data_IF_213790751965
#
_entry.id   IF_213790751965
#
_cell.length_a   1.000
_cell.length_b   1.000
_cell.length_c   1.000
_cell.angle_alpha   90.00
_cell.angle_beta   90.00
_cell.angle_gamma   90.00
#
_symmetry.space_group_name_H-M   'P 1'
#
loop_
_entity.id
_entity.type
_entity.pdbx_description
1 polymer ?
#
# COMPACT_ATOMS: atom_id res chain seq x y z
N UNK A 1 2.74 -3.13 -14.89
CA UNK A 1 3.77 -4.45 -14.20
C UNK A 1 3.16 -4.99 -12.95
N UNK A 2 2.96 -4.09 -11.41
CA UNK A 2 2.58 -4.52 -10.26
C UNK A 2 0.85 -5.15 -10.64
N UNK A 3 0.16 -4.45 -11.12
CA UNK A 3 -1.67 -5.25 -11.00
C UNK A 3 -1.42 -6.02 -11.43
N UNK A 4 -1.28 -6.31 -12.77
CA UNK A 4 -1.08 -7.57 -13.76
C UNK A 4 -1.02 -8.76 -13.07
N UNK A 5 0.41 -9.02 -12.79
CA UNK A 5 0.30 -10.14 -11.15
C UNK A 5 -0.05 -10.25 -9.95
N UNK A 6 -0.90 -8.91 -9.87
CA UNK A 6 -2.31 -9.22 -8.39
C UNK A 6 -3.55 -9.33 -9.26
N UNK A 7 -3.67 -9.92 -10.43
CA UNK A 7 -5.25 -9.84 -11.22
C UNK A 7 -6.09 -8.47 -10.87
N UNK A 8 -5.29 -7.08 -11.34
CA UNK A 8 -6.04 -6.37 -11.76
C UNK A 8 -5.62 -4.85 -10.39
N UNK A 9 -6.87 -4.45 -9.99
CA UNK A 9 -6.85 -3.30 -9.17
C UNK A 9 -6.99 -2.43 -10.00
N UNK A 10 -8.02 -0.88 -9.62
CA UNK A 10 -8.62 0.11 -10.36
C UNK A 10 -8.46 1.13 -8.85
N UNK A 11 -8.08 0.75 -7.73
CA UNK A 11 -7.65 1.61 -7.24
C UNK A 11 -6.46 2.34 -7.01
N UNK A 12 -6.23 3.61 -6.91
CA UNK A 12 -4.74 4.54 -7.26
C UNK A 12 -3.91 3.43 -6.61
N UNK A 13 -2.63 3.22 -6.50
CA UNK A 13 -1.44 2.58 -5.60
C UNK A 13 -0.86 3.62 -5.38
N UNK A 14 -1.34 3.23 -3.59
CA UNK A 14 -0.74 4.48 -2.53
C UNK A 14 1.07 4.46 -2.86
N UNK A 15 1.33 6.10 -2.18
CA UNK A 15 2.74 5.81 -2.28
C UNK A 15 3.66 6.75 -1.62
N UNK A 16 4.16 6.57 -0.24
CA UNK A 16 5.31 7.37 0.05
C UNK A 16 6.84 7.80 -0.61
N UNK A 17 7.17 8.35 -0.16
CA UNK A 17 8.63 8.91 -0.67
C UNK A 17 9.40 10.00 0.56
N UNK A 18 10.69 9.46 0.82
CA UNK A 18 11.07 10.12 1.59
C UNK A 18 12.74 9.88 1.02
N UNK A 19 13.36 11.20 1.12
CA UNK A 19 15.11 11.21 1.09
C UNK A 19 15.49 11.33 2.86
N UNK A 20 17.02 9.91 2.96
CA UNK A 20 17.62 9.90 3.71
C UNK A 20 18.70 9.07 3.43
N UNK A 21 19.48 8.92 4.34
CA UNK A 21 20.99 8.17 4.33
C UNK A 21 20.45 6.64 4.90
N UNK A 22 21.32 5.93 4.72
CA UNK A 22 21.72 4.41 5.14
C UNK A 22 20.53 4.29 6.06
N UNK A 23 19.88 3.00 6.36
CA UNK A 23 18.87 2.61 7.33
C UNK A 23 17.92 3.53 7.98
N UNK A 24 17.39 4.40 6.98
CA UNK A 24 16.29 5.45 7.25
C UNK A 24 14.67 4.10 6.80
N UNK A 25 14.06 4.46 7.48
CA UNK A 25 13.09 4.06 7.71
C UNK A 25 11.67 4.62 7.05
N UNK A 26 10.74 4.10 5.60
CA UNK A 26 10.07 4.68 4.92
C UNK A 26 8.59 3.92 5.12
N UNK A 27 7.67 4.35 5.88
CA UNK A 27 6.26 3.68 5.87
C UNK A 27 5.87 3.77 4.27
N UNK A 28 5.36 2.13 4.15
CA UNK A 28 4.66 2.01 2.90
C UNK A 28 3.37 2.04 2.59
N UNK A 29 2.60 2.84 2.48
CA UNK A 29 0.96 2.64 2.76
C UNK A 29 0.42 1.97 1.79
N UNK A 30 -0.54 1.13 2.33
CA UNK A 30 -1.34 0.39 2.04
C UNK A 30 -3.35 0.87 1.89
N UNK A 31 -3.75 0.27 0.87
CA UNK A 31 -5.31 -0.27 0.66
C UNK A 31 -5.54 -0.73 -0.15
N UNK A 32 -7.10 -1.11 -0.45
CA UNK A 32 -7.67 -2.41 -1.08
C UNK A 32 -7.10 -1.84 -2.68
N UNK A 33 -6.96 -2.96 -3.44
CA UNK A 33 -6.78 -2.67 -4.67
C UNK A 33 -7.66 -2.41 -5.81
N UNK A 34 -8.67 -3.08 -5.22
CA UNK A 34 -10.09 -2.63 -6.28
C UNK A 34 -10.92 -1.64 -5.69
N UNK A 35 -10.96 -0.68 -4.52
CA UNK A 35 -11.61 -0.03 -4.15
C UNK A 35 -10.77 1.00 -3.21
N UNK A 36 -10.54 2.39 -3.30
CA UNK A 36 -9.53 3.03 -2.63
C UNK A 36 -10.11 3.35 -1.17
N UNK A 37 -11.42 3.04 -1.20
CA UNK A 37 -12.32 3.51 0.25
C UNK A 37 -12.78 2.55 1.07
N UNK A 38 -12.22 1.07 0.53
CA UNK A 38 -12.36 -0.07 1.88
C UNK A 38 -11.93 0.35 2.85
N UNK A 39 -11.87 0.78 4.02
CA UNK A 39 -11.74 1.35 5.38
C UNK A 39 -10.82 0.28 6.00
N UNK A 40 -11.37 -0.98 5.64
CA UNK A 40 -10.39 -2.48 6.43
C UNK A 40 -9.31 -2.43 6.13
N UNK A 41 -8.65 -2.18 5.14
CA UNK A 41 -7.49 -2.11 4.16
C UNK A 41 -6.41 -1.05 4.64
N UNK A 42 -7.16 -0.05 4.80
CA UNK A 42 -5.59 0.89 5.62
C UNK A 42 -4.90 0.67 6.15
N UNK A 43 -3.74 0.56 6.02
CA UNK A 43 -2.67 -0.22 6.92
C UNK A 43 -1.18 0.75 6.03
N UNK A 44 -0.37 0.44 7.31
CA UNK A 44 1.03 0.43 6.41
C UNK A 44 2.05 -0.05 6.82
N UNK A 45 3.25 -0.26 5.93
CA UNK A 45 4.21 -1.63 6.43
C UNK A 45 5.95 -0.66 6.39
N UNK A 46 6.19 -0.35 7.42
CA UNK A 46 7.68 0.02 7.46
C UNK A 46 8.96 -0.73 7.13
N UNK A 47 9.68 -0.11 5.79
CA UNK A 47 10.40 -0.84 5.34
C UNK A 47 11.71 0.25 5.29
N UNK A 48 12.94 -0.78 5.88
CA UNK A 48 14.52 -0.32 6.34
C UNK A 48 15.45 -0.87 5.31
N UNK A 49 16.45 -0.68 4.60
CA UNK A 49 17.54 -1.25 4.50
C UNK A 49 19.01 -0.88 4.80
N UNK A 50 19.46 -1.76 5.93
CA UNK A 50 20.59 -0.81 6.94
C UNK A 50 21.07 -0.17 6.18
N UNK A 51 22.18 -0.30 5.33
CA UNK A 51 23.56 0.34 4.74
C UNK A 51 22.49 0.69 3.38
N UNK A 52 21.75 1.07 3.27
CA UNK A 52 21.34 1.71 2.22
C UNK A 52 19.83 2.55 2.31
N UNK A 53 19.56 3.98 1.16
CA UNK A 53 20.19 4.03 0.41
C UNK A 53 21.76 4.51 0.09
N UNK A 54 22.75 4.17 -0.17
CA UNK A 54 23.69 5.06 0.13
C UNK A 54 23.60 6.52 -1.01
N UNK A 55 24.43 7.34 -1.37
CA UNK A 55 24.55 9.05 -1.82
C UNK A 55 23.98 8.75 -3.29
N UNK A 56 24.62 8.16 -4.21
CA UNK A 56 24.55 7.68 -5.46
C UNK A 56 23.32 6.38 -5.70
N UNK A 57 22.07 6.01 -4.92
CA UNK A 57 21.84 4.87 -4.69
C UNK A 57 20.03 5.23 -4.61
N UNK A 58 18.97 4.18 -4.93
CA UNK A 58 17.68 4.46 -4.60
C UNK A 58 16.73 3.21 -4.16
N UNK A 59 16.28 3.64 -2.89
CA UNK A 59 15.77 2.33 -2.70
C UNK A 59 14.52 2.44 -3.37
N UNK A 60 14.07 1.29 -3.66
CA UNK A 60 12.33 1.05 -4.38
C UNK A 60 11.76 -0.13 -3.73
N UNK A 61 10.59 0.40 -2.79
CA UNK A 61 9.49 -0.72 -2.27
C UNK A 61 8.64 -0.66 -2.93
N UNK A 62 8.17 -1.97 -3.16
CA UNK A 62 6.64 -2.82 -3.21
C UNK A 62 6.16 -3.49 -2.31
N UNK A 63 5.08 -3.46 -1.47
CA UNK A 63 4.09 -3.78 -0.46
C UNK A 63 2.93 -4.67 -0.96
N UNK A 64 2.55 -5.75 -0.66
CA UNK A 64 1.33 -6.22 -1.24
C UNK A 64 1.33 -6.81 0.56
N UNK A 65 -0.41 -6.87 0.57
CA UNK A 65 -1.23 -7.75 1.61
C UNK A 65 -2.06 -8.79 0.97
N UNK A 66 -2.13 -9.99 1.69
CA UNK A 66 -3.67 -10.64 1.02
C UNK A 66 -4.49 -10.33 2.33
N UNK A 67 -4.88 -9.57 2.96
CA UNK A 67 -5.91 -9.15 3.60
C UNK A 67 -6.04 -7.59 4.42
N UNK A 68 -7.07 -7.46 5.07
CA UNK A 68 -6.85 -5.69 5.41
C UNK A 68 -6.12 -6.65 7.04
N UNK A 69 -6.66 -5.05 8.11
CA UNK A 69 -6.12 -5.08 9.32
C UNK A 69 -6.68 -6.18 10.03
N UNK A 70 -6.12 -7.12 11.28
CA UNK A 70 -6.60 -8.09 11.85
C UNK A 70 -7.78 -7.72 12.61
N UNK A 71 -7.99 -6.39 13.41
CA UNK A 71 -8.81 -6.11 14.20
C UNK A 71 -9.40 -4.66 13.92
N UNK A 72 -10.48 -4.53 12.31
CA UNK A 72 -11.10 -3.53 11.67
C UNK A 72 -12.10 -3.32 12.59
N UNK A 73 -12.09 -1.99 13.21
CA UNK A 73 -13.21 -2.00 14.06
C UNK A 73 -13.56 -0.16 13.85
N UNK A 74 -13.38 0.81 12.54
CA UNK A 74 -13.61 1.81 12.25
C UNK A 74 -15.23 2.23 11.20
N UNK A 75 -15.78 0.98 10.73
CA UNK A 75 -16.88 0.71 10.09
C UNK A 75 -16.54 1.37 8.75
N UNK A 76 -16.90 1.92 7.88
CA UNK A 76 -16.60 2.34 6.48
C UNK A 76 -16.98 1.44 5.68
N UNK A 77 -16.36 1.42 4.40
CA UNK A 77 -16.87 0.49 2.87
C UNK A 77 -16.32 -0.71 3.30
N UNK A 78 -17.00 -2.30 3.28
CA UNK A 78 -16.24 -3.07 3.43
C UNK A 78 -16.19 -3.95 1.95
N UNK A 79 -15.25 -4.71 1.69
CA UNK A 79 -14.87 -5.52 -0.17
C UNK A 79 -16.70 -6.14 -0.51
N UNK A 80 -17.41 -6.04 0.35
CA UNK A 80 -18.85 -6.68 0.04
C UNK A 80 -19.68 -5.63 -0.43
N UNK A 81 -19.50 -4.85 -0.63
CA UNK A 81 -20.43 -3.29 -1.20
C UNK A 81 -19.70 -2.83 -1.64
N UNK A 82 -18.59 -3.41 -2.34
CA UNK A 82 -17.99 -2.65 -3.44
C UNK A 82 -18.13 -2.50 -4.85
N UNK A 83 -18.39 -1.59 -5.49
CA UNK A 83 -18.90 -1.49 -6.95
C UNK A 83 -18.22 -1.99 -8.08
N UNK A 84 -16.69 -1.31 -7.93
CA UNK A 84 -15.64 -1.85 -8.48
C UNK A 84 -15.16 -1.10 -9.52
N UNK A 85 -16.04 0.06 -10.22
CA UNK A 85 -16.68 0.42 -11.34
C UNK A 85 -15.09 1.70 -11.57
N UNK A 86 -14.70 2.44 -10.03
CA UNK A 86 -14.23 3.49 -10.45
C UNK A 86 -12.95 3.43 -9.81
N UNK A 87 -12.62 2.51 -9.14
CA UNK A 87 -11.11 2.25 -8.01
C UNK A 87 -11.63 3.11 -6.96
N UNK A 88 -13.02 3.93 -6.50
CA UNK A 88 -12.77 4.33 -5.39
C UNK A 88 -13.62 3.53 -4.39
N UNK A 89 -14.84 2.81 -4.83
CA UNK A 89 -15.70 2.75 -4.19
C UNK A 89 -16.26 1.08 -4.55
#
# INVERSE_FOLDING_TARGET
>A
PMREVIGGGKAIIPSAKKAGGPGTCLDVPLHYKDAAFVRTHYDAMEVRVHDAPHADEIVVTLAFTDGGRPHPRIGGLVISEVAGEDGLR
#
